data_IF_024014503483
#
_entry.id   IF_024014503483
#
_cell.length_a   1.000
_cell.length_b   1.000
_cell.length_c   1.000
_cell.angle_alpha   90.00
_cell.angle_beta   90.00
_cell.angle_gamma   90.00
#
_symmetry.space_group_name_H-M   'P 1'
#
loop_
_entity.id
_entity.type
_entity.pdbx_description
1 polymer ?
#
# COMPACT_ATOMS: atom_id res chain seq x y z
N UNK A 1 8.45 -13.64 -3.89
CA UNK A 1 7.19 -13.06 -4.22
C UNK A 1 5.87 -14.16 -3.59
N UNK A 2 5.87 -15.39 -4.58
CA UNK A 2 5.28 -16.37 -3.93
C UNK A 2 5.13 -16.93 -2.17
N UNK A 3 6.04 -16.78 -1.12
CA UNK A 3 5.47 -16.11 -0.21
C UNK A 3 4.49 -15.36 0.77
N UNK A 4 4.91 -13.94 -0.03
CA UNK A 4 3.89 -12.78 0.61
C UNK A 4 2.65 -13.14 -0.30
N UNK A 5 2.45 -13.88 -1.62
CA UNK A 5 1.07 -13.52 -2.35
C UNK A 5 0.47 -14.27 -1.55
N UNK A 6 0.30 -15.26 -0.87
CA UNK A 6 -0.09 -16.12 0.49
C UNK A 6 -0.93 -15.32 1.35
N UNK A 7 -0.16 -14.81 1.73
CA UNK A 7 -0.46 -13.63 2.77
C UNK A 7 -1.48 -11.94 2.64
N UNK A 8 -1.70 -12.08 1.27
CA UNK A 8 -2.06 -11.15 1.07
C UNK A 8 -4.05 -11.26 1.54
N UNK A 9 -4.52 -9.92 2.05
CA UNK A 9 -6.11 -10.13 3.04
C UNK A 9 -6.83 -8.88 2.04
N UNK A 10 -7.71 -8.79 2.53
CA UNK A 10 -8.57 -7.37 2.17
C UNK A 10 -8.93 -6.78 3.21
N UNK A 11 -9.73 -5.37 2.93
CA UNK A 11 -9.36 -4.33 4.32
C UNK A 11 -9.98 -5.31 5.62
N UNK A 12 -10.47 -5.89 5.35
CA UNK A 12 -11.16 -6.87 6.45
C UNK A 12 -10.62 -8.17 7.48
N UNK A 13 -9.84 -7.63 6.93
CA UNK A 13 -8.79 -9.10 7.08
C UNK A 13 -8.79 -10.79 6.43
N UNK A 14 -10.01 -10.83 5.69
CA UNK A 14 -9.77 -12.19 4.81
C UNK A 14 -8.74 -12.42 4.05
N UNK A 15 -8.61 -13.82 3.68
CA UNK A 15 -7.66 -14.01 2.55
C UNK A 15 -7.89 -13.19 1.26
N UNK A 16 -7.46 -12.74 0.61
CA UNK A 16 -7.47 -12.05 -0.63
C UNK A 16 -6.78 -12.47 -1.71
N UNK A 17 -5.81 -13.65 -1.73
CA UNK A 17 -4.65 -14.02 -2.95
C UNK A 17 -5.00 -13.90 -4.45
N UNK A 18 -3.81 -13.36 -5.15
CA UNK A 18 -4.12 -12.72 -6.80
C UNK A 18 -4.26 -14.82 -7.26
N UNK A 19 -4.65 -14.48 -8.32
CA UNK A 19 -4.43 -16.09 -9.24
C UNK A 19 -3.72 -16.08 -9.94
N UNK A 20 -2.23 -15.53 -9.79
CA UNK A 20 -0.85 -15.48 -10.49
C UNK A 20 -0.54 -14.45 -9.79
N UNK A 21 1.28 -14.88 -9.97
CA UNK A 21 2.52 -14.13 -9.34
C UNK A 21 2.23 -12.66 -10.48
N UNK A 22 2.55 -12.71 -11.71
CA UNK A 22 2.08 -11.25 -12.66
C UNK A 22 1.14 -10.85 -12.02
N UNK A 23 -0.20 -10.86 -11.92
CA UNK A 23 -1.00 -10.39 -11.36
C UNK A 23 -0.80 -9.52 -9.84
N UNK A 24 -0.27 -10.49 -9.22
CA UNK A 24 0.38 -10.02 -7.66
C UNK A 24 1.49 -8.91 -7.97
N UNK A 25 2.43 -8.95 -8.85
CA UNK A 25 3.63 -7.36 -8.87
C UNK A 25 2.32 -6.88 -9.86
N UNK A 26 1.80 -6.09 -10.62
CA UNK A 26 1.24 -5.19 -11.55
C UNK A 26 0.21 -4.96 -9.67
N UNK A 27 -0.22 -5.18 -9.25
CA UNK A 27 -0.81 -4.43 -8.54
C UNK A 27 -0.06 -4.01 -6.93
N UNK A 28 0.95 -4.75 -6.62
CA UNK A 28 2.04 -4.14 -6.16
C UNK A 28 2.88 -3.01 -5.88
N UNK A 29 2.54 -2.30 -6.52
CA UNK A 29 3.00 -1.04 -7.27
C UNK A 29 1.97 0.09 -7.43
N UNK A 30 0.48 -0.23 -7.71
CA UNK A 30 -0.80 0.77 -7.44
C UNK A 30 -0.97 1.61 -6.48
N UNK A 31 -0.73 1.31 -4.95
CA UNK A 31 -0.96 2.28 -4.09
C UNK A 31 0.49 2.19 -2.85
N UNK A 32 0.61 3.57 -2.07
CA UNK A 32 1.81 3.37 -1.35
C UNK A 32 1.49 2.40 -0.04
N UNK A 33 0.21 1.63 0.29
CA UNK A 33 0.17 1.50 1.32
C UNK A 33 -0.37 -0.07 1.59
N UNK A 34 -0.52 -0.81 -0.02
CA UNK A 34 -0.86 -1.81 0.01
C UNK A 34 -1.01 -2.33 -1.68
N UNK A 35 -1.56 -3.58 -2.02
CA UNK A 35 -1.80 -3.81 -3.52
C UNK A 35 -3.16 -3.00 -3.78
N UNK A 36 -3.29 -2.78 -5.01
CA UNK A 36 -4.64 -2.61 -5.61
C UNK A 36 -5.33 -3.20 -6.68
N UNK A 37 -6.45 -3.59 -6.59
CA UNK A 37 -7.14 -4.38 -7.76
C UNK A 37 -7.92 -3.34 -8.57
N UNK A 38 -8.03 -1.91 -8.58
CA UNK A 38 -9.21 -1.74 -9.32
C UNK A 38 -8.36 -1.00 -10.62
N UNK A 39 -8.99 -1.38 -11.58
CA UNK A 39 -9.04 -1.84 -12.83
C UNK A 39 -8.12 -0.57 -13.35
N UNK A 40 -9.22 0.45 -13.61
CA UNK A 40 -8.74 2.20 -13.79
C UNK A 40 -7.30 2.52 -12.74
N UNK A 41 -7.42 2.38 -11.95
CA UNK A 41 -5.99 3.22 -11.29
C UNK A 41 -4.69 2.17 -11.44
N UNK A 42 -5.08 0.94 -11.45
CA UNK A 42 -3.73 -0.79 -11.46
C UNK A 42 -3.43 0.11 -13.21
N UNK A 43 -4.25 0.34 -14.16
CA UNK A 43 -3.92 0.86 -15.63
C UNK A 43 -3.30 1.92 -15.43
N UNK A 44 -3.30 3.15 -14.60
CA UNK A 44 -3.09 4.36 -14.55
C UNK A 44 -1.70 4.15 -13.70
N UNK A 45 -0.81 3.06 -13.19
CA UNK A 45 0.04 2.67 -12.58
C UNK A 45 0.32 3.60 -11.58
N UNK A 46 -1.40 3.60 -10.42
CA UNK A 46 -1.54 4.26 -9.28
C UNK A 46 -1.71 5.47 -8.81
N UNK A 47 -2.14 6.45 -9.89
CA UNK A 47 -1.97 7.90 -10.26
C UNK A 47 -3.33 8.18 -10.18
N UNK A 48 -4.43 7.43 -10.65
CA UNK A 48 -6.08 7.77 -10.38
C UNK A 48 -6.72 7.33 -9.40
N UNK A 49 -6.12 7.14 -8.35
CA UNK A 49 -7.00 6.77 -7.20
C UNK A 49 -7.95 8.12 -6.88
N UNK A 50 -8.94 8.17 -6.54
CA UNK A 50 -9.76 9.55 -6.27
C UNK A 50 -9.87 9.87 -4.64
N UNK A 51 -9.58 8.64 -3.96
CA UNK A 51 -9.22 8.32 -2.40
C UNK A 51 -7.62 8.22 -2.22
N UNK A 52 -7.12 8.81 -2.49
CA UNK A 52 -5.58 8.45 -2.55
C UNK A 52 -5.28 8.71 -0.78
N UNK A 53 -4.50 7.54 -0.36
CA UNK A 53 -3.84 7.02 1.05
C UNK A 53 -4.93 7.25 1.89
N UNK A 54 -6.31 6.64 1.62
CA UNK A 54 -7.34 5.98 2.35
C UNK A 54 -7.51 4.62 1.84
N UNK A 55 -6.16 4.07 1.37
CA UNK A 55 -6.39 2.82 0.63
C UNK A 55 -7.57 1.78 1.71
N UNK A 56 -7.37 1.56 3.14
CA UNK A 56 -7.86 1.11 4.15
C UNK A 56 -9.56 1.15 4.01
N UNK A 57 -10.23 2.39 3.49
CA UNK A 57 -11.26 2.48 3.11
C UNK A 57 -11.60 1.73 1.89
N UNK A 58 -11.53 0.93 1.08
CA UNK A 58 -11.31 0.58 -0.26
C UNK A 58 -11.72 -0.88 -0.42
N UNK A 59 -12.70 -1.09 -0.89
CA UNK A 59 -13.16 -2.42 -1.72
C UNK A 59 -11.93 -3.13 -2.53
N UNK A 60 -11.32 -2.68 -3.14
CA UNK A 60 -10.16 -3.10 -3.88
C UNK A 60 -8.51 -3.23 -3.38
N UNK A 61 -8.85 -2.66 -2.43
CA UNK A 61 -7.37 -2.71 -1.42
C UNK A 61 -7.10 -4.40 -0.98
N UNK A 62 -5.80 -4.66 -0.95
CA UNK A 62 -5.16 -5.95 -1.05
C UNK A 62 -3.71 -5.63 -0.38
N UNK A 63 -3.71 -5.20 1.15
CA UNK A 63 -2.47 -5.36 1.28
C UNK A 63 -1.61 -6.69 1.54
N UNK A 64 -0.54 -6.68 1.55
CA UNK A 64 0.42 -7.90 1.85
C UNK A 64 1.63 -7.34 3.53
N UNK A 65 2.16 -8.29 4.00
CA UNK A 65 3.01 -8.02 5.17
C UNK A 65 3.95 -7.22 4.43
N UNK A 66 4.48 -7.05 3.43
CA UNK A 66 5.22 -6.32 3.00
C UNK A 66 5.21 -5.02 3.00
N UNK A 67 4.38 -4.00 3.37
CA UNK A 67 3.65 -2.83 3.38
C UNK A 67 3.87 -2.37 5.12
N UNK A 68 3.98 -3.17 5.76
CA UNK A 68 3.71 -3.35 7.35
C UNK A 68 4.60 -2.16 7.50
N UNK A 69 5.99 -1.62 7.37
CA UNK A 69 6.51 -0.62 7.83
C UNK A 69 5.83 0.54 7.20
N UNK A 70 5.55 0.76 5.84
CA UNK A 70 5.08 1.97 5.18
C UNK A 70 3.71 2.30 6.03
N UNK A 71 2.82 1.19 6.27
CA UNK A 71 1.64 1.53 7.16
C UNK A 71 2.01 2.02 8.75
N UNK A 72 2.67 1.21 9.11
CA UNK A 72 3.42 1.53 10.72
C UNK A 72 3.63 3.20 10.32
N UNK A 73 4.71 4.05 9.66
CA UNK A 73 5.18 5.28 9.14
C UNK A 73 3.69 6.07 9.06
N UNK A 74 2.85 5.52 7.99
CA UNK A 74 1.42 6.20 7.76
C UNK A 74 1.26 6.65 8.76
N UNK A 75 0.81 5.46 10.05
CA UNK A 75 -0.36 5.56 11.10
C UNK A 75 0.67 6.66 12.01
N UNK A 76 1.90 6.53 12.32
CA UNK A 76 2.33 7.50 12.95
C UNK A 76 2.43 9.03 12.48
N UNK A 77 2.33 9.20 11.09
CA UNK A 77 1.72 10.14 10.35
C UNK A 77 0.58 11.04 10.97
N UNK A 78 -0.45 10.01 10.78
CA UNK A 78 -1.97 10.45 11.31
C UNK A 78 -2.11 10.58 12.32
N UNK A 79 -0.95 10.21 13.48
CA UNK A 79 -1.64 10.82 14.62
C UNK A 79 -0.67 11.83 14.86
N UNK A 80 0.07 12.44 14.25
CA UNK A 80 1.07 13.88 14.60
C UNK A 80 0.10 14.69 13.79
N UNK A 81 -0.65 14.58 12.59
CA UNK A 81 -1.73 15.37 11.87
C UNK A 81 -2.63 15.53 12.48
N UNK A 82 -3.39 14.72 13.34
CA UNK A 82 -4.58 14.51 14.30
C UNK A 82 -4.53 15.92 15.32
N UNK A 83 -2.94 15.49 16.36
CA UNK A 83 -2.64 16.16 17.29
C UNK A 83 -2.54 17.83 16.67
N UNK A 84 -1.83 17.81 15.72
CA UNK A 84 -1.89 18.92 15.05
C UNK A 84 -3.10 20.20 14.48
N UNK A 85 -3.88 19.09 14.20
CA UNK A 85 -4.98 19.25 13.45
C UNK A 85 -6.54 19.43 15.09
N UNK A 86 -6.38 19.09 16.01
CA UNK A 86 -6.50 19.54 17.00
C UNK A 86 -5.96 21.20 17.89
N UNK A 87 -4.82 21.41 17.61
CA UNK A 87 -4.26 22.10 18.31
C UNK A 87 -4.56 23.32 17.13
N UNK A 88 -5.01 23.22 16.21
CA UNK A 88 -5.36 23.87 15.14
C UNK A 88 -7.21 24.62 15.12
N UNK A 89 -7.76 23.99 16.30
CA UNK A 89 -8.86 23.93 15.85
C UNK A 89 -9.60 23.54 14.58
N UNK A 90 -9.30 23.21 14.32
CA UNK A 90 -10.13 22.41 13.16
C UNK A 90 -11.40 21.71 13.24
N UNK A 91 -12.41 21.84 12.10
CA UNK A 91 -13.58 21.13 12.70
C UNK A 91 -14.22 19.31 12.47
N UNK A 92 -14.38 19.15 13.76
CA UNK A 92 -14.44 17.57 14.04
C UNK A 92 -14.95 16.76 12.55
N UNK A 93 -15.07 17.49 12.06
CA UNK A 93 -15.07 16.31 9.83
C UNK A 93 -13.73 15.64 9.92
N UNK A 94 -12.93 16.58 9.83
CA UNK A 94 -11.59 16.35 9.96
C UNK A 94 -10.65 15.25 11.08
N UNK A 95 -10.81 15.70 12.31
CA UNK A 95 -10.71 15.10 13.23
C UNK A 95 -11.38 13.37 13.02
N UNK A 96 -12.52 13.35 12.93
CA UNK A 96 -13.09 11.95 13.16
C UNK A 96 -12.46 11.07 11.86
N UNK A 97 -12.29 12.14 10.30
CA UNK A 97 -11.75 11.30 9.50
C UNK A 97 -10.27 10.90 9.68
N UNK A 98 -9.19 11.45 10.43
CA UNK A 98 -8.12 11.34 11.05
C UNK A 98 -8.25 9.89 11.90
N UNK A 99 -9.12 10.09 12.82
CA UNK A 99 -9.18 8.96 13.97
C UNK A 99 -9.85 7.81 13.34
N UNK A 100 -10.44 8.03 12.36
CA UNK A 100 -11.17 6.74 11.60
C UNK A 100 -10.09 5.74 10.83
N UNK A 101 -9.30 6.58 10.26
CA UNK A 101 -8.20 5.92 9.16
C UNK A 101 -6.66 5.55 10.31
N UNK A 102 -6.40 6.26 11.40
CA UNK A 102 -5.64 5.25 12.11
C UNK A 102 -6.64 3.98 12.73
N UNK A 103 -7.38 3.86 12.98
CA UNK A 103 -8.58 3.07 13.29
C UNK A 103 -8.34 1.59 12.02
N UNK A 104 -8.27 1.89 11.11
CA UNK A 104 -8.48 1.17 9.81
C UNK A 104 -7.31 0.62 9.15
N UNK A 105 -6.47 1.61 9.11
CA UNK A 105 -4.81 0.90 9.20
C UNK A 105 -4.79 0.39 10.50
N UNK A 106 -5.00 0.48 11.39
CA UNK A 106 -4.25 0.06 12.64
C UNK A 106 -4.86 -1.47 12.51
N UNK A 107 -6.11 -1.52 12.37
CA UNK A 107 -6.49 -2.72 12.24
C UNK A 107 -5.99 -3.74 11.50
N UNK A 108 -5.86 -3.54 10.07
CA UNK A 108 -4.87 -4.15 8.84
C UNK A 108 -3.70 -4.22 9.34
N UNK A 109 -2.60 -3.40 10.37
CA UNK A 109 -1.53 -3.84 10.32
C UNK A 109 -1.66 -4.58 11.71
N UNK A 110 -1.98 -4.71 12.28
CA UNK A 110 -2.54 -5.78 13.77
C UNK A 110 -3.11 -7.40 12.99
N UNK A 111 -3.71 -7.44 11.96
CA UNK A 111 -4.21 -8.71 11.57
C UNK A 111 -2.48 -9.04 10.60
N UNK A 112 -1.88 -8.59 9.95
CA UNK A 112 -1.00 -8.80 9.29
C UNK A 112 0.22 -9.55 10.33
N UNK A 113 0.40 -8.51 11.62
CA UNK A 113 1.03 -9.30 12.58
C UNK A 113 0.87 -10.33 13.28
N UNK A 114 -0.32 -10.57 13.52
CA UNK A 114 -0.90 -11.49 14.31
C UNK A 114 -0.64 -12.78 13.21
N UNK A 115 -1.20 -12.55 11.96
CA UNK A 115 -0.64 -13.52 10.92
C UNK A 115 0.81 -14.23 11.07
N UNK A 116 1.90 -12.96 11.09
CA UNK A 116 2.93 -13.25 10.74
C UNK A 116 3.17 -14.04 12.34
N UNK A 117 3.28 -14.06 13.49
CA UNK A 117 3.31 -14.19 14.58
C UNK A 117 2.87 -15.82 15.12
N UNK A 118 2.16 -16.16 14.08
CA UNK A 118 1.28 -17.56 13.66
C UNK A 118 1.97 -18.48 13.40
N UNK A 119 2.98 -18.10 12.47
CA UNK A 119 3.74 -18.47 11.50
C UNK A 119 4.95 -19.65 11.85
N UNK A 120 5.42 -20.63 11.53
CA UNK A 120 6.58 -21.03 11.66
C UNK A 120 7.95 -20.39 11.41
N UNK A 121 8.82 -20.64 12.61
CA UNK A 121 10.16 -19.35 12.14
C UNK A 121 10.81 -19.33 10.97
N UNK A 122 10.85 -20.22 10.27
CA UNK A 122 11.62 -20.68 8.59
C UNK A 122 10.45 -19.56 7.77
N UNK A 123 9.15 -20.14 7.90
CA UNK A 123 8.23 -19.39 6.92
C UNK A 123 8.38 -18.32 7.06
N UNK A 124 8.34 -17.54 8.45
CA UNK A 124 8.12 -16.03 8.91
C UNK A 124 9.10 -15.82 7.88
N UNK A 125 10.83 -16.04 8.45
CA UNK A 125 11.41 -15.66 7.77
C UNK A 125 11.61 -15.11 6.17
N UNK A 126 11.30 -16.27 5.54
CA UNK A 126 10.80 -16.45 4.05
C UNK A 126 9.86 -15.03 3.61
N UNK A 127 8.77 -15.00 4.55
CA UNK A 127 8.31 -13.91 4.20
C UNK A 127 8.69 -12.48 4.51
N UNK A 128 9.65 -12.26 5.26
CA UNK A 128 9.91 -11.29 5.70
C UNK A 128 10.90 -10.77 4.86
N UNK A 129 11.63 -11.79 4.03
CA UNK A 129 13.24 -11.37 3.32
C UNK A 129 12.38 -11.26 1.78
N UNK A 130 11.54 -11.75 1.64
CA UNK A 130 10.57 -11.47 0.40
C UNK A 130 10.28 -9.89 0.34
N UNK A 131 9.34 -9.41 1.69
CA UNK A 131 9.32 -8.17 2.11
C UNK A 131 10.49 -7.30 1.97
N UNK A 132 11.33 -7.26 2.24
CA UNK A 132 12.76 -7.04 2.25
C UNK A 132 12.90 -6.58 0.76
N UNK A 133 13.26 -7.37 0.08
CA UNK A 133 13.45 -7.36 -1.49
C UNK A 133 12.71 -6.34 -2.09
N UNK A 134 11.20 -7.24 -1.97
CA UNK A 134 9.59 -5.91 -2.85
C UNK A 134 9.92 -4.42 -2.26
N UNK A 135 10.48 -4.38 -0.84
CA UNK A 135 10.55 -2.86 -0.65
C UNK A 135 11.44 -2.14 -1.35
N UNK A 136 13.00 -3.07 -1.59
CA UNK A 136 14.31 -2.23 -2.07
C UNK A 136 13.66 -2.03 -3.92
N UNK A 137 12.71 -2.42 -4.12
CA UNK A 137 12.47 -2.82 -5.79
C UNK A 137 11.46 -1.63 -6.28
N UNK A 138 10.26 -1.34 -4.67
CA UNK A 138 9.50 -0.32 -4.60
C UNK A 138 10.27 1.29 -4.34
N UNK A 139 11.30 1.33 -3.59
CA UNK A 139 12.37 2.16 -3.46
C UNK A 139 13.05 2.82 -4.95
N UNK A 140 13.56 1.82 -5.33
CA UNK A 140 14.31 1.79 -6.62
C UNK A 140 13.39 2.84 -7.97
N UNK A 141 12.60 2.30 -7.85
CA UNK A 141 11.34 2.67 -8.78
C UNK A 141 11.06 4.51 -8.80
N UNK A 142 11.02 4.87 -7.32
CA UNK A 142 10.70 6.27 -7.09
C UNK A 142 11.86 6.91 -7.08
N UNK A 143 13.09 6.41 -7.84
CA UNK A 143 14.76 7.23 -8.13
C UNK A 143 14.93 7.16 -9.65
N UNK A 144 13.99 6.34 -10.62
CA UNK A 144 14.17 6.43 -12.00
C UNK A 144 13.65 7.34 -12.57
N UNK A 145 14.90 8.69 -13.31
CA UNK A 145 14.30 9.39 -13.97
C UNK A 145 13.56 9.24 -14.78
N UNK A 146 12.50 9.94 -14.94
CA UNK A 146 11.15 9.78 -16.21
C UNK A 146 12.62 9.60 -17.49
N UNK A 147 11.59 8.86 -18.00
CA UNK A 147 12.54 8.24 -19.53
C UNK A 147 11.17 9.37 -20.71
N UNK A 148 11.60 10.69 -21.02
CA UNK A 148 10.91 11.60 -21.59
C UNK A 148 11.22 10.92 -22.97
N UNK A 149 10.00 10.49 -23.68
CA UNK A 149 9.85 10.01 -25.06
C UNK A 149 10.06 11.26 -25.71
N UNK A 150 11.22 11.58 -26.50
CA UNK A 150 11.19 12.71 -27.07
C UNK A 150 10.96 12.03 -28.88
N UNK A 151 9.79 12.75 -28.69
CA UNK A 151 9.28 12.85 -30.23
C UNK A 151 9.90 14.09 -31.09
N UNK A 152 10.60 13.52 -32.42
CA UNK A 152 10.72 14.76 -33.35
C UNK A 152 9.68 15.20 -33.76
N UNK A 153 9.95 16.65 -33.72
CA UNK A 153 9.11 17.30 -34.68
C UNK A 153 8.75 17.02 -35.84
N UNK A 154 7.98 16.96 -36.96
CA UNK A 154 8.14 16.46 -38.31
C UNK A 154 9.30 18.08 -39.02
N UNK A 155 9.75 17.34 -39.82
CA UNK A 155 10.68 18.15 -40.55
C UNK A 155 10.00 18.75 -41.51
N UNK A 156 10.25 20.17 -41.59
CA UNK A 156 9.40 21.40 -42.07
C UNK A 156 9.50 21.09 -44.17
N UNK A 157 8.84 21.22 -44.37
CA UNK A 157 9.36 20.80 -46.14
C UNK A 157 10.48 21.98 -46.76
#
# INVERSE_FOLDING_TARGET
MKALSRHVIDRNGHPAAFGSATAFDLRSVAVPFGNCTEPSNVKAGGQQCPIRFQCAGCGFYRPDPSYLPAIEEHLNSLRADRETATALDVDDFVIRNLTDQITAFGQVADIMRESLATLPADERREVEEAGRVLRRSRAARGRLLPIVEVTQPPAAP
#
